data_IF_181596500572
#
_entry.id   IF_181596500572
#
_cell.length_a   1.000
_cell.length_b   1.000
_cell.length_c   1.000
_cell.angle_alpha   90.00
_cell.angle_beta   90.00
_cell.angle_gamma   90.00
#
_symmetry.space_group_name_H-M   'P 1'
#
loop_
_entity.id
_entity.type
_entity.pdbx_description
1 polymer ?
#
# COMPACT_ATOMS: atom_id res chain seq x y z
N UNK A 1 58.02 -21.52 30.73
CA UNK A 1 56.57 -20.47 30.17
C UNK A 1 55.98 -21.78 30.83
N UNK A 2 55.05 -21.36 31.60
CA UNK A 2 54.49 -22.53 32.95
C UNK A 2 53.05 -22.77 31.58
N UNK A 3 52.52 -24.42 30.96
CA UNK A 3 51.50 -24.49 30.10
C UNK A 3 50.40 -24.32 30.37
N UNK A 4 50.20 -24.76 31.63
CA UNK A 4 48.82 -24.17 32.45
C UNK A 4 48.13 -22.99 32.78
N UNK A 5 49.01 -22.16 32.45
CA UNK A 5 48.54 -20.44 32.29
C UNK A 5 48.53 -20.25 30.82
N UNK A 6 49.26 -20.57 29.81
CA UNK A 6 48.67 -20.56 28.52
C UNK A 6 46.97 -21.02 28.32
N UNK A 7 47.28 -22.53 28.97
CA UNK A 7 45.97 -22.77 28.59
C UNK A 7 44.79 -22.33 29.18
N UNK A 8 44.86 -21.29 30.24
CA UNK A 8 43.73 -20.81 30.92
C UNK A 8 43.74 -19.09 30.45
N UNK A 9 44.69 -18.59 29.81
CA UNK A 9 44.56 -17.34 29.24
C UNK A 9 43.39 -18.33 28.01
N UNK A 10 43.89 -19.13 26.77
CA UNK A 10 43.30 -19.60 25.62
C UNK A 10 41.69 -19.61 26.11
N UNK A 11 41.80 -20.60 27.05
CA UNK A 11 40.21 -20.47 27.65
C UNK A 11 39.38 -19.65 27.67
N UNK A 12 39.99 -18.39 28.60
CA UNK A 12 39.43 -17.05 28.53
C UNK A 12 39.45 -16.52 27.58
N UNK A 13 40.01 -16.28 26.40
CA UNK A 13 39.52 -15.49 25.36
C UNK A 13 38.55 -16.56 24.94
N UNK A 14 38.53 -17.87 24.48
CA UNK A 14 37.21 -18.64 23.83
C UNK A 14 36.08 -17.87 24.61
N UNK A 15 35.93 -17.94 25.58
CA UNK A 15 34.93 -18.18 27.04
C UNK A 15 34.58 -16.13 26.33
N UNK A 16 35.30 -15.54 26.50
CA UNK A 16 35.08 -14.61 26.17
C UNK A 16 34.84 -13.94 24.87
N UNK A 17 34.96 -14.34 23.66
CA UNK A 17 34.12 -14.70 22.59
C UNK A 17 32.99 -15.31 21.87
N UNK A 18 32.76 -16.14 23.08
CA UNK A 18 31.12 -17.01 22.74
C UNK A 18 30.39 -16.07 24.44
N UNK A 19 31.12 -15.35 25.01
CA UNK A 19 30.46 -14.07 25.59
C UNK A 19 29.95 -12.72 24.84
N UNK A 20 30.94 -12.42 23.91
CA UNK A 20 30.60 -11.38 22.41
C UNK A 20 29.44 -11.81 22.06
N UNK A 21 29.79 -13.09 21.39
CA UNK A 21 28.90 -13.51 20.48
C UNK A 21 27.36 -13.48 21.12
N UNK A 22 26.92 -13.69 22.04
CA UNK A 22 25.89 -13.64 23.05
C UNK A 22 25.13 -13.01 23.03
N UNK A 23 25.89 -11.76 23.49
CA UNK A 23 25.73 -9.87 24.20
C UNK A 23 24.98 -9.63 22.65
N UNK A 24 25.73 -9.59 21.49
CA UNK A 24 25.33 -9.44 19.93
C UNK A 24 23.98 -10.24 19.50
N UNK A 25 23.41 -11.98 20.19
CA UNK A 25 22.53 -12.05 20.03
C UNK A 25 21.32 -11.33 20.48
N UNK A 26 21.23 -10.49 21.65
CA UNK A 26 20.35 -9.94 22.45
C UNK A 26 19.99 -8.64 22.18
N UNK A 27 20.34 -7.75 20.86
CA UNK A 27 20.22 -6.09 20.35
C UNK A 27 18.73 -6.37 20.41
N UNK A 28 18.00 -7.02 20.46
CA UNK A 28 16.39 -6.06 19.94
C UNK A 28 16.24 -6.98 18.49
N UNK A 29 16.90 -7.22 17.55
CA UNK A 29 16.90 -7.86 16.30
C UNK A 29 17.25 -8.79 15.92
N UNK A 30 17.26 -9.88 14.52
CA UNK A 30 17.35 -11.17 14.03
C UNK A 30 18.17 -11.02 13.19
N UNK A 31 19.14 -11.29 12.48
CA UNK A 31 19.67 -10.95 10.82
C UNK A 31 19.68 -12.45 10.03
N UNK A 32 18.40 -12.25 9.16
CA UNK A 32 18.26 -13.07 8.42
C UNK A 32 19.23 -13.73 7.72
N UNK A 33 20.30 -13.07 7.02
CA UNK A 33 21.37 -13.84 6.88
C UNK A 33 22.71 -14.50 7.22
N UNK A 34 22.34 -14.58 8.63
CA UNK A 34 23.17 -15.88 9.84
C UNK A 34 22.50 -17.29 9.49
N UNK A 35 21.26 -17.20 8.80
CA UNK A 35 20.59 -18.41 8.66
C UNK A 35 20.39 -18.81 7.17
N UNK A 36 20.61 -18.12 5.89
CA UNK A 36 20.49 -18.55 4.74
C UNK A 36 21.00 -17.53 4.12
N UNK A 37 21.38 -18.27 2.80
CA UNK A 37 21.71 -17.11 1.58
C UNK A 37 21.21 -15.93 0.90
N UNK A 38 21.07 -14.87 0.95
CA UNK A 38 20.28 -13.87 0.01
C UNK A 38 20.98 -13.95 -1.34
N UNK A 39 20.90 -14.60 -1.97
CA UNK A 39 20.93 -15.20 -3.57
C UNK A 39 20.29 -14.86 -4.35
N UNK A 40 19.36 -15.02 -4.17
CA UNK A 40 17.96 -15.18 -5.01
C UNK A 40 17.68 -16.64 -5.65
N UNK A 41 18.89 -17.66 -5.61
CA UNK A 41 18.75 -18.78 -6.32
C UNK A 41 17.75 -19.64 -5.48
N UNK A 42 17.67 -19.71 -4.23
CA UNK A 42 16.29 -20.80 -3.70
C UNK A 42 15.72 -20.11 -2.77
N UNK A 43 14.33 -20.90 -2.65
CA UNK A 43 13.40 -20.42 -2.24
C UNK A 43 13.71 -19.98 -0.52
N UNK A 44 13.79 -19.49 0.22
CA UNK A 44 14.04 -19.18 1.52
C UNK A 44 13.00 -19.28 2.28
N UNK A 45 11.69 -18.95 2.03
CA UNK A 45 10.20 -19.00 2.88
C UNK A 45 10.31 -19.53 4.06
N UNK A 46 10.36 -20.84 3.72
CA UNK A 46 10.50 -21.77 4.68
C UNK A 46 11.23 -21.41 6.41
N UNK A 47 12.53 -20.69 5.87
CA UNK A 47 13.15 -20.34 6.73
C UNK A 47 13.03 -19.18 7.27
N UNK A 48 13.06 -18.22 6.60
CA UNK A 48 12.25 -17.26 7.56
C UNK A 48 11.16 -17.11 8.03
N UNK A 49 10.25 -17.83 7.83
CA UNK A 49 8.49 -18.17 8.59
C UNK A 49 9.27 -18.60 9.85
N UNK A 50 10.38 -19.51 9.84
CA UNK A 50 10.64 -20.17 11.39
C UNK A 50 11.70 -19.37 12.07
N UNK A 51 12.44 -18.27 11.52
CA UNK A 51 13.16 -17.27 11.80
C UNK A 51 12.23 -16.67 12.46
N UNK A 52 10.89 -15.93 12.08
CA UNK A 52 10.20 -15.22 12.79
C UNK A 52 9.58 -15.85 14.04
N UNK A 53 8.79 -17.17 13.67
CA UNK A 53 8.22 -17.85 14.59
C UNK A 53 8.95 -18.24 15.99
N UNK A 54 9.99 -18.27 15.82
CA UNK A 54 11.28 -18.42 17.18
C UNK A 54 11.72 -17.04 17.49
N UNK A 55 11.30 -16.17 17.31
CA UNK A 55 11.94 -14.46 17.59
C UNK A 55 11.05 -13.96 18.00
N UNK A 56 9.80 -14.13 18.95
CA UNK A 56 8.67 -13.04 19.22
C UNK A 56 9.43 -11.85 19.91
N UNK A 57 8.96 -10.79 19.48
CA UNK A 57 9.27 -9.27 19.90
C UNK A 57 10.74 -9.36 19.17
N UNK A 58 11.07 -9.46 18.45
CA UNK A 58 11.77 -8.43 17.50
C UNK A 58 11.68 -8.34 16.49
N UNK A 59 12.50 -7.27 15.87
CA UNK A 59 12.62 -7.31 14.70
C UNK A 59 13.58 -7.95 14.12
N UNK A 60 12.87 -8.49 12.51
CA UNK A 60 13.33 -8.97 11.94
C UNK A 60 14.72 -8.69 10.60
N UNK A 61 15.45 -8.26 10.46
CA UNK A 61 16.70 -7.55 9.79
C UNK A 61 16.83 -8.03 8.86
N UNK A 62 16.86 -7.63 7.39
CA UNK A 62 17.00 -8.00 6.08
C UNK A 62 18.34 -7.48 5.62
N UNK A 63 19.72 -8.16 5.63
CA UNK A 63 20.82 -7.09 5.32
C UNK A 63 20.79 -7.41 3.16
N UNK A 64 21.17 -6.39 2.69
CA UNK A 64 20.66 -6.63 1.06
C UNK A 64 21.15 -7.95 0.37
N UNK A 65 20.45 -8.12 -0.61
CA UNK A 65 20.44 -9.62 -0.85
C UNK A 65 19.02 -9.64 -1.91
N UNK A 66 18.59 -10.74 -2.35
CA UNK A 66 17.25 -11.26 -2.89
C UNK A 66 17.06 -12.39 -2.20
N UNK A 67 15.72 -12.19 -1.57
CA UNK A 67 15.44 -13.50 -0.86
C UNK A 67 14.04 -13.80 -1.56
N UNK A 68 14.51 -15.11 -2.20
CA UNK A 68 12.94 -15.54 -2.95
C UNK A 68 12.32 -16.59 -2.51
N UNK A 69 10.82 -16.00 -2.17
CA UNK A 69 9.99 -16.71 -1.46
C UNK A 69 8.58 -17.30 -2.36
N UNK A 70 8.28 -18.51 -2.13
CA UNK A 70 7.25 -19.42 -2.82
C UNK A 70 6.10 -19.44 -2.15
N UNK A 71 6.06 -18.93 -1.05
CA UNK A 71 5.07 -18.53 0.25
C UNK A 71 4.84 -17.38 0.60
N UNK A 72 3.70 -16.95 1.09
CA UNK A 72 3.15 -15.80 2.14
C UNK A 72 4.02 -15.86 3.85
N UNK A 73 4.53 -15.03 3.80
CA UNK A 73 5.69 -14.90 5.21
C UNK A 73 4.34 -14.43 6.13
N UNK A 74 4.31 -14.76 7.19
CA UNK A 74 3.42 -14.29 8.06
C UNK A 74 3.94 -13.91 9.21
N UNK A 75 3.65 -12.84 9.92
CA UNK A 75 3.96 -12.30 11.13
C UNK A 75 2.53 -12.66 12.09
N UNK A 76 3.18 -13.44 13.70
CA UNK A 76 2.09 -13.03 14.40
C UNK A 76 0.52 -12.58 14.28
N UNK A 77 -0.52 -12.64 14.37
CA UNK A 77 -1.47 -11.42 15.29
C UNK A 77 -1.60 -11.11 16.38
N UNK A 78 -1.35 -12.04 17.25
CA UNK A 78 -0.65 -11.98 18.40
C UNK A 78 -0.09 -10.78 19.55
N UNK A 79 -0.57 -9.58 19.63
CA UNK A 79 0.50 -8.71 19.72
C UNK A 79 1.20 -8.73 20.91
N UNK A 80 1.43 -10.08 21.93
CA UNK A 80 2.03 -10.44 22.79
C UNK A 80 3.54 -10.61 22.14
N UNK A 81 3.20 -11.04 20.66
CA UNK A 81 4.60 -11.56 20.29
C UNK A 81 4.46 -11.08 18.61
N UNK A 82 4.59 -9.98 18.97
CA UNK A 82 4.81 -8.84 17.81
C UNK A 82 6.15 -8.90 17.08
N UNK A 83 6.31 -8.96 15.74
CA UNK A 83 7.54 -9.11 15.14
C UNK A 83 7.30 -7.93 13.95
N UNK A 84 8.34 -7.36 13.88
CA UNK A 84 8.60 -6.05 13.20
C UNK A 84 9.65 -6.66 11.97
N UNK A 85 9.34 -6.22 10.77
CA UNK A 85 10.56 -6.43 9.34
C UNK A 85 10.51 -5.78 8.81
N UNK A 86 12.38 -5.13 8.81
CA UNK A 86 12.87 -4.41 8.52
C UNK A 86 14.00 -4.65 7.15
N UNK A 87 14.14 -3.75 6.19
CA UNK A 87 14.96 -4.33 4.86
C UNK A 87 15.97 -3.18 4.61
N UNK A 88 17.25 -3.62 4.48
CA UNK A 88 18.41 -2.47 3.91
C UNK A 88 17.68 -2.04 2.49
N UNK A 89 18.30 -0.94 2.03
CA UNK A 89 17.63 -0.24 0.91
C UNK A 89 17.60 -1.29 -1.06
N UNK A 90 18.47 -2.12 -0.35
CA UNK A 90 18.97 -3.60 -1.75
C UNK A 90 18.30 -5.08 -1.02
N UNK A 91 17.50 -4.95 0.46
CA UNK A 91 17.23 -5.91 0.08
C UNK A 91 15.86 -6.46 -0.77
N UNK A 92 16.04 -6.98 -1.31
CA UNK A 92 14.50 -7.56 -2.41
C UNK A 92 14.16 -9.00 -1.82
N UNK A 93 12.76 -8.55 -0.93
CA UNK A 93 11.78 -9.87 -1.39
C UNK A 93 11.37 -10.04 -2.58
N UNK A 94 11.29 -11.27 -3.39
CA UNK A 94 10.84 -11.52 -4.07
C UNK A 94 9.61 -12.70 -4.30
N UNK A 95 8.71 -12.86 -5.23
CA UNK A 95 8.19 -14.22 -5.28
C UNK A 95 9.00 -14.82 -6.50
N UNK A 96 8.78 -15.91 -6.03
CA UNK A 96 9.60 -17.11 -6.76
C UNK A 96 8.37 -17.38 -8.34
N UNK A 97 9.09 -17.28 -9.27
CA UNK A 97 8.37 -18.03 -10.43
C UNK A 97 7.30 -19.06 -10.17
N UNK A 98 6.54 -18.83 -10.81
CA UNK A 98 5.40 -19.90 -10.35
C UNK A 98 4.56 -19.45 -9.55
N UNK A 99 4.54 -18.29 -8.36
CA UNK A 99 3.73 -18.08 -7.37
C UNK A 99 2.04 -17.80 -7.70
N UNK A 100 1.69 -18.81 -6.68
CA UNK A 100 0.30 -19.12 -7.11
C UNK A 100 -0.95 -19.00 -6.02
N UNK A 101 -0.32 -17.95 -4.73
CA UNK A 101 -0.83 -17.87 -3.76
C UNK A 101 -1.91 -16.50 -4.08
N UNK A 102 -3.37 -16.34 -3.23
CA UNK A 102 -3.97 -15.42 -3.51
C UNK A 102 -3.41 -14.22 -2.14
N UNK A 103 -2.85 -14.84 -1.35
CA UNK A 103 -2.49 -14.27 -0.05
C UNK A 103 -1.19 -13.04 -0.44
N UNK A 104 -1.49 -12.42 -0.30
CA UNK A 104 -0.06 -11.45 0.18
C UNK A 104 1.37 -12.12 0.17
N UNK A 105 2.53 -11.33 -0.24
CA UNK A 105 3.69 -11.73 0.25
C UNK A 105 4.43 -11.87 1.47
N UNK A 106 3.83 -10.55 1.92
CA UNK A 106 3.86 -10.06 3.23
C UNK A 106 3.01 -10.09 3.78
N UNK A 107 2.21 -11.05 4.78
CA UNK A 107 1.12 -11.09 5.78
C UNK A 107 1.33 -10.41 6.91
N UNK A 108 1.52 -9.03 7.79
CA UNK A 108 1.27 -8.57 8.66
C UNK A 108 0.05 -8.94 9.79
N UNK A 109 -0.30 -9.38 11.06
CA UNK A 109 -0.54 -10.37 11.69
C UNK A 109 -1.86 -11.54 10.75
N UNK A 110 -1.06 -11.94 9.84
CA UNK A 110 -1.52 -13.08 9.17
C UNK A 110 -1.31 -14.40 9.77
N UNK A 111 -0.83 -14.74 10.89
CA UNK A 111 -0.46 -15.96 11.46
C UNK A 111 -1.49 -15.79 12.72
N UNK A 112 -2.89 -17.26 12.94
CA UNK A 112 -3.23 -17.82 14.05
C UNK A 112 -4.46 -15.92 14.51
N UNK A 113 -5.09 -15.30 13.20
CA UNK A 113 -5.87 -14.29 13.96
C UNK A 113 -6.29 -14.21 15.22
N UNK A 114 -5.83 -12.95 16.07
CA UNK A 114 -6.32 -13.04 17.51
C UNK A 114 -7.21 -11.68 17.13
N UNK A 115 -8.73 -11.99 17.66
CA UNK A 115 -9.39 -11.70 17.83
C UNK A 115 -9.75 -10.14 18.78
N UNK A 116 -9.33 -9.73 19.25
CA UNK A 116 -9.39 -8.49 19.89
C UNK A 116 -8.63 -7.44 19.33
N UNK A 117 -9.96 -6.00 19.68
CA UNK A 117 -9.16 -4.92 19.35
C UNK A 117 -8.71 -4.09 20.22
N UNK A 118 -8.91 -4.53 21.22
CA UNK A 118 -8.44 -4.05 23.06
C UNK A 118 -7.35 -4.52 23.54
N UNK A 119 -6.29 -5.37 22.73
CA UNK A 119 -4.87 -5.41 23.43
C UNK A 119 -4.25 -4.52 22.90
N UNK A 120 -3.64 -3.38 23.32
CA UNK A 120 -3.07 -2.22 23.26
C UNK A 120 -1.60 -3.09 22.90
N UNK A 121 -0.74 -2.29 21.45
CA UNK A 121 0.57 -2.80 21.14
C UNK A 121 0.79 -3.93 20.28
N UNK A 122 0.42 -3.60 19.40
CA UNK A 122 0.47 -4.84 18.11
C UNK A 122 1.56 -3.63 17.13
N UNK A 123 2.02 -2.71 18.01
CA UNK A 123 3.08 -2.56 17.18
C UNK A 123 3.75 -2.87 15.58
N UNK A 124 3.34 -3.52 14.98
CA UNK A 124 4.37 -4.26 13.83
C UNK A 124 4.31 -2.97 13.23
N UNK A 125 5.51 -3.31 12.13
CA UNK A 125 6.10 -2.33 10.95
C UNK A 125 6.67 -3.34 10.14
N UNK A 126 6.54 -2.87 9.09
CA UNK A 126 7.16 -3.19 7.91
C UNK A 126 8.19 -1.90 7.40
N UNK A 127 9.60 -2.13 7.07
CA UNK A 127 10.05 -0.56 6.69
C UNK A 127 11.40 -0.77 5.95
N UNK A 128 11.41 -0.51 5.07
CA UNK A 128 12.67 -0.59 3.72
C UNK A 128 12.19 -1.42 2.65
N UNK A 129 13.52 -0.95 1.98
CA UNK A 129 13.49 -2.00 1.16
C UNK A 129 12.56 -2.41 -0.29
N UNK A 130 12.79 -2.94 -0.92
CA UNK A 130 11.96 -3.73 -1.82
C UNK A 130 10.91 -5.22 -1.74
N UNK A 131 9.95 -4.83 -2.44
CA UNK A 131 9.28 -6.02 -2.80
C UNK A 131 8.50 -6.26 -3.87
N UNK A 132 8.86 -6.89 -4.64
CA UNK A 132 8.96 -7.45 -5.78
C UNK A 132 8.25 -8.84 -6.25
N UNK A 133 6.73 -8.61 -6.39
CA UNK A 133 5.59 -9.14 -6.89
C UNK A 133 5.79 -10.52 -7.87
N UNK A 134 6.89 -10.06 -9.03
CA UNK A 134 7.40 -10.95 -10.07
C UNK A 134 6.05 -9.97 -11.24
N UNK A 135 5.06 -9.93 -11.03
CA UNK A 135 4.15 -9.56 -11.83
C UNK A 135 2.95 -10.51 -11.48
N UNK A 136 3.02 -11.14 -10.44
CA UNK A 136 1.47 -11.77 -10.30
C UNK A 136 1.15 -11.98 -8.87
N UNK A 137 1.97 -11.96 -7.70
CA UNK A 137 1.42 -11.75 -6.25
C UNK A 137 1.04 -10.43 -5.88
N UNK A 138 0.46 -10.29 -4.51
CA UNK A 138 0.08 -9.37 -3.89
C UNK A 138 1.30 -8.76 -3.06
N UNK A 139 1.70 -7.81 -3.00
CA UNK A 139 2.94 -6.95 -2.19
C UNK A 139 2.87 -7.72 -0.51
N UNK A 140 1.92 -6.26 -0.01
CA UNK A 140 1.84 -6.59 1.64
C UNK A 140 0.76 -7.14 1.97
N UNK A 141 0.01 -7.22 2.89
CA UNK A 141 -0.81 -7.31 3.77
C UNK A 141 -1.07 -6.82 4.76
N UNK A 142 -2.41 -6.37 5.78
CA UNK A 142 -2.17 -5.87 6.61
C UNK A 142 -3.80 -7.09 7.35
N UNK A 143 -3.43 -8.24 7.72
CA UNK A 143 -4.63 -8.96 8.13
C UNK A 143 -4.91 -9.04 9.34
N UNK A 144 -4.14 -8.55 10.76
CA UNK A 144 -4.77 -8.53 11.86
C UNK A 144 -3.97 -7.34 13.00
N UNK A 145 -3.80 -6.62 13.02
CA UNK A 145 -3.01 -6.33 13.80
C UNK A 145 -3.61 -3.95 14.18
N UNK A 146 -3.99 -3.30 15.21
CA UNK A 146 -4.23 -2.33 15.19
C UNK A 146 -2.64 -1.65 15.46
N UNK A 147 -2.67 -0.41 14.75
CA UNK A 147 -1.70 0.42 14.47
C UNK A 147 -0.36 0.05 13.81
N UNK A 148 -0.46 -1.08 13.14
CA UNK A 148 0.33 -1.33 12.14
C UNK A 148 0.99 -0.51 10.94
N UNK A 149 2.15 -0.06 10.79
CA UNK A 149 2.96 0.38 9.95
C UNK A 149 3.50 0.09 8.93
N UNK A 150 3.49 0.52 7.50
CA UNK A 150 4.04 0.58 6.42
C UNK A 150 4.87 1.31 5.60
N UNK A 151 6.38 1.70 5.95
CA UNK A 151 7.09 2.79 5.44
C UNK A 151 8.36 2.96 5.17
N UNK A 152 8.60 3.47 4.38
CA UNK A 152 10.11 3.80 3.37
C UNK A 152 10.25 2.60 2.52
N UNK A 153 9.26 2.28 2.02
CA UNK A 153 10.06 1.11 1.07
C UNK A 153 8.86 1.22 -0.44
N UNK A 154 9.75 0.21 -1.30
CA UNK A 154 9.05 0.28 -2.63
C UNK A 154 8.86 -1.11 -2.78
N UNK A 155 7.47 -1.15 -3.62
CA UNK A 155 6.75 -2.33 -3.96
C UNK A 155 6.36 -2.61 -5.45
N UNK A 156 6.80 -3.35 -5.96
CA UNK A 156 6.76 -3.24 -7.42
C UNK A 156 6.54 -4.80 -8.09
N UNK A 157 6.02 -4.60 -9.56
CA UNK A 157 5.55 -5.53 -10.27
C UNK A 157 4.80 -6.30 -9.39
N UNK A 158 3.62 -5.68 -8.84
CA UNK A 158 2.71 -6.70 -8.45
C UNK A 158 1.21 -6.52 -8.80
N UNK A 159 0.33 -7.23 -8.62
CA UNK A 159 -1.06 -7.29 -9.19
C UNK A 159 -1.88 -6.13 -8.16
N UNK A 160 -1.97 -6.13 -6.62
CA UNK A 160 -1.81 -5.40 -5.48
C UNK A 160 -0.83 -4.98 -4.67
N UNK A 161 -0.53 -4.35 -4.24
CA UNK A 161 0.07 -3.34 -4.20
C UNK A 161 0.62 -3.02 -2.58
N UNK A 162 -0.51 -3.21 -1.93
CA UNK A 162 -0.91 -2.73 -0.42
C UNK A 162 -2.60 -3.76 -0.58
N UNK A 163 -2.56 -3.95 0.67
CA UNK A 163 -3.89 -4.51 0.74
C UNK A 163 -4.42 -4.49 2.13
N UNK A 164 -5.50 -3.83 2.82
CA UNK A 164 -5.57 -4.00 4.36
C UNK A 164 -6.70 -4.86 4.62
N UNK A 165 -7.00 -5.89 5.34
CA UNK A 165 -7.78 -6.52 5.11
C UNK A 165 -8.99 -5.76 6.31
N UNK A 166 -9.87 -6.34 6.80
CA UNK A 166 -10.48 -5.99 7.92
C UNK A 166 -10.32 -6.94 9.19
N UNK A 167 -9.77 -7.83 9.26
CA UNK A 167 -9.45 -8.43 10.29
C UNK A 167 -10.47 -8.70 11.30
N UNK A 168 -10.30 -9.55 11.75
CA UNK A 168 -11.79 -10.20 13.05
C UNK A 168 -11.94 -8.75 14.02
N UNK A 169 -13.24 -8.52 14.32
CA UNK A 169 -13.28 -7.64 14.97
C UNK A 169 -12.37 -6.17 14.44
N UNK A 170 -12.58 -5.53 13.15
CA UNK A 170 -11.22 -4.79 13.22
C UNK A 170 -10.77 -4.37 13.57
N UNK A 171 -9.50 -5.62 13.48
CA UNK A 171 -7.94 -5.66 14.41
C UNK A 171 -7.28 -5.36 13.23
N UNK A 172 -7.54 -4.85 11.87
CA UNK A 172 -6.47 -4.29 11.10
C UNK A 172 -6.94 -2.74 10.99
N UNK A 173 -7.36 -1.89 11.98
CA UNK A 173 -7.58 -0.70 12.03
C UNK A 173 -6.41 0.25 12.62
N UNK A 174 -6.70 1.56 12.20
CA UNK A 174 -5.84 2.35 12.90
C UNK A 174 -3.71 2.52 12.45
N UNK A 175 -3.90 1.56 11.41
CA UNK A 175 -2.64 1.64 10.32
C UNK A 175 -2.29 3.20 9.90
N UNK A 176 -0.69 3.08 9.83
CA UNK A 176 0.22 4.11 9.18
C UNK A 176 0.69 3.83 7.59
N UNK A 177 0.35 3.87 6.82
CA UNK A 177 0.80 3.77 5.63
C UNK A 177 1.56 5.38 5.30
N UNK A 178 2.63 5.14 4.98
CA UNK A 178 3.68 6.51 4.64
C UNK A 178 4.58 6.17 3.74
N UNK A 179 5.20 7.05 2.81
CA UNK A 179 6.63 7.06 2.12
C UNK A 179 6.72 5.98 1.14
N UNK A 180 5.34 5.16 1.03
CA UNK A 180 5.58 4.14 -0.19
C UNK A 180 5.85 4.15 -1.70
N UNK A 181 5.96 3.46 -2.41
CA UNK A 181 6.25 3.41 -3.57
C UNK A 181 5.83 2.66 -4.29
N UNK A 182 4.64 2.11 -5.06
CA UNK A 182 4.12 1.41 -5.60
C UNK A 182 4.09 1.36 -7.11
N UNK A 183 4.55 0.42 -7.96
CA UNK A 183 4.50 -0.07 -9.27
C UNK A 183 3.76 -1.22 -9.45
N UNK A 184 2.53 -1.19 -10.16
CA UNK A 184 1.87 -2.33 -10.42
C UNK A 184 2.60 -2.84 -11.88
N UNK A 185 1.55 -4.21 -11.82
CA UNK A 185 2.32 -5.13 -13.20
C UNK A 185 0.81 -4.56 -14.64
N UNK A 186 0.68 -3.75 -14.21
CA UNK A 186 0.02 -3.61 -15.58
C UNK A 186 -1.42 -4.12 -16.13
N UNK A 187 -1.66 -5.06 -15.14
CA UNK A 187 -3.24 -5.83 -15.41
C UNK A 187 -4.18 -4.87 -15.69
N UNK A 188 -5.31 -5.13 -16.23
CA UNK A 188 -6.54 -4.29 -16.37
C UNK A 188 -7.16 -4.35 -15.14
N UNK A 189 -6.93 -5.58 -13.75
CA UNK A 189 -7.38 -5.30 -12.32
C UNK A 189 -6.09 -5.16 -11.61
N UNK A 190 -4.99 -4.29 -11.40
CA UNK A 190 -4.71 -3.71 -10.64
C UNK A 190 -4.82 -2.83 -9.70
N UNK A 191 -3.99 -2.86 -8.36
CA UNK A 191 -4.76 -2.07 -7.31
C UNK A 191 -3.41 -1.10 -6.67
N UNK A 192 -3.27 -0.46 -6.64
CA UNK A 192 -2.35 0.00 -6.00
C UNK A 192 -2.16 -0.24 -4.51
N UNK A 193 -3.42 0.22 -3.45
CA UNK A 193 -3.48 0.39 -2.45
C UNK A 193 -5.30 -0.55 -2.44
N UNK A 194 -5.33 -1.42 -1.80
CA UNK A 194 -6.77 -2.05 -1.33
C UNK A 194 -7.23 -2.26 -0.01
N UNK A 195 -8.18 -1.04 0.08
CA UNK A 195 -8.56 -0.93 2.02
C UNK A 195 -9.96 -1.55 1.94
N UNK A 196 -9.80 -2.63 2.97
CA UNK A 196 -11.27 -3.46 3.63
C UNK A 196 -11.16 -2.95 4.81
N UNK A 197 -10.24 -2.48 5.74
CA UNK A 197 -9.90 -1.95 7.19
C UNK A 197 -10.18 -0.92 7.25
N UNK A 198 -10.58 -0.27 8.63
CA UNK A 198 -11.17 0.91 8.83
C UNK A 198 -9.96 1.65 9.62
N UNK A 199 -10.44 3.15 9.45
CA UNK A 199 -9.73 3.90 10.80
C UNK A 199 -8.05 4.69 10.13
N UNK A 200 -7.56 4.04 8.84
CA UNK A 200 -6.45 4.12 8.41
C UNK A 200 -5.90 5.28 7.80
N UNK A 201 -4.28 5.81 8.34
CA UNK A 201 -3.45 6.84 7.29
C UNK A 201 -2.89 6.46 6.61
N UNK A 202 -3.11 7.20 5.46
CA UNK A 202 -1.79 6.92 4.38
C UNK A 202 -1.91 8.44 3.81
N UNK A 203 -0.42 8.61 3.75
CA UNK A 203 0.65 10.11 3.45
C UNK A 203 1.61 9.30 2.39
N UNK A 204 2.02 10.49 1.54
CA UNK A 204 3.24 10.72 0.53
C UNK A 204 3.72 9.40 0.07
N UNK A 205 2.43 8.91 -0.56
CA UNK A 205 2.74 7.74 -1.40
C UNK A 205 2.57 7.86 -2.82
N UNK A 206 3.20 7.34 -3.83
CA UNK A 206 3.36 7.62 -5.00
C UNK A 206 2.72 6.20 -5.55
N UNK A 207 2.28 6.08 -6.93
CA UNK A 207 1.32 5.29 -7.23
C UNK A 207 1.74 4.89 -9.00
N UNK A 208 2.09 3.69 -9.52
CA UNK A 208 1.90 4.30 -10.89
C UNK A 208 2.01 2.20 -11.16
N UNK A 209 1.20 2.45 -13.20
CA UNK A 209 1.13 1.62 -13.85
C UNK A 209 0.33 0.55 -12.90
N UNK A 210 -1.46 1.27 -12.31
CA UNK A 210 -1.76 -0.04 -11.98
C UNK A 210 -3.44 0.93 -12.55
N UNK A 211 -3.97 -0.03 -12.48
CA UNK A 211 -5.76 -0.08 -13.40
C UNK A 211 -6.39 1.44 -12.15
N UNK A 212 -6.57 1.25 -10.68
CA UNK A 212 -7.18 1.39 -9.43
C UNK A 212 -5.57 2.22 -8.73
N UNK A 213 -5.62 3.44 -8.79
CA UNK A 213 -4.92 3.95 -7.85
C UNK A 213 -5.15 3.34 -5.80
N UNK A 214 -6.26 3.73 -5.66
CA UNK A 214 -6.85 3.29 -4.60
C UNK A 214 -8.45 2.73 -4.61
N UNK A 215 -8.50 1.84 -4.02
CA UNK A 215 -9.86 0.83 -4.07
C UNK A 215 -10.00 1.09 -2.25
N UNK A 216 -11.83 1.91 -2.15
CA UNK A 216 -11.19 1.90 -0.69
C UNK A 216 -12.85 1.11 -0.76
N UNK A 217 -13.25 0.53 0.32
CA UNK A 217 -14.49 -0.36 0.60
C UNK A 217 -14.86 0.08 1.60
N UNK A 218 -14.21 0.87 2.72
CA UNK A 218 -14.41 0.80 4.52
C UNK A 218 -14.26 2.62 4.52
N UNK A 219 -14.96 3.15 5.76
CA UNK A 219 -14.55 3.94 6.04
C UNK A 219 -13.57 4.35 7.40
N UNK A 220 -13.67 5.75 7.62
CA UNK A 220 -12.79 6.55 8.41
C UNK A 220 -11.57 6.77 7.72
N UNK A 221 -11.14 6.57 6.68
CA UNK A 221 -9.47 6.22 6.19
C UNK A 221 -9.47 8.23 5.62
N UNK A 222 -8.31 8.28 6.38
CA UNK A 222 -7.47 9.63 5.89
C UNK A 222 -6.20 9.30 4.85
N UNK A 223 -6.53 10.17 3.37
CA UNK A 223 -5.66 9.94 2.48
C UNK A 223 -5.20 11.52 2.31
N UNK A 224 -3.76 11.85 2.76
CA UNK A 224 -2.93 12.78 1.78
C UNK A 224 -1.89 12.66 1.34
N UNK A 225 -1.68 14.14 0.32
CA UNK A 225 -0.37 13.72 -0.42
C UNK A 225 -0.85 12.63 -1.14
N UNK A 226 -1.56 11.70 -1.88
CA UNK A 226 -1.35 10.92 -2.84
C UNK A 226 -1.42 11.09 -4.34
N UNK A 227 -0.35 10.39 -4.70
CA UNK A 227 -0.32 10.52 -6.33
C UNK A 227 -0.27 9.23 -6.95
N UNK A 228 -1.48 8.40 -7.41
CA UNK A 228 -1.28 7.91 -8.32
C UNK A 228 -1.08 8.29 -9.95
N UNK A 229 -0.62 7.47 -10.57
CA UNK A 229 -0.61 7.78 -12.33
C UNK A 229 -0.52 6.82 -13.32
N UNK A 230 -1.70 6.74 -13.77
CA UNK A 230 -1.66 5.75 -15.15
C UNK A 230 -0.62 6.17 -16.00
N UNK A 231 -0.21 4.65 -15.86
CA UNK A 231 1.23 4.44 -17.02
C UNK A 231 1.29 3.24 -17.81
N UNK A 232 -0.32 2.87 -18.05
CA UNK A 232 -0.80 1.41 -18.77
C UNK A 232 -1.04 1.63 -20.16
N UNK A 233 0.11 0.57 -21.26
CA UNK A 233 0.25 1.58 -22.79
C UNK A 233 -1.32 0.77 -22.63
N UNK A 234 -1.88 1.62 -24.08
CA UNK A 234 -2.92 1.27 -24.80
C UNK A 234 -4.19 2.01 -24.13
N UNK A 235 -3.65 3.34 -23.91
CA UNK A 235 -5.42 4.41 -23.36
C UNK A 235 -6.46 4.06 -24.84
N UNK A 236 -6.06 3.35 -25.60
CA UNK A 236 -7.29 3.28 -27.06
C UNK A 236 -8.12 1.66 -26.24
N UNK A 237 -7.84 0.94 -25.34
CA UNK A 237 -8.29 0.17 -25.07
C UNK A 237 -9.34 0.09 -24.24
N UNK A 238 -10.50 -0.38 -23.73
CA UNK A 238 -12.01 -0.50 -23.38
C UNK A 238 -11.89 -0.53 -21.65
N UNK A 239 -10.65 -0.72 -21.39
CA UNK A 239 -10.50 -1.53 -19.97
C UNK A 239 -9.87 -0.12 -19.46
N UNK A 240 -9.52 0.81 -20.44
CA UNK A 240 -9.21 2.56 -19.98
C UNK A 240 -10.08 2.92 -19.35
N UNK A 241 -11.23 2.79 -20.01
CA UNK A 241 -12.72 4.14 -19.71
C UNK A 241 -12.78 3.65 -18.12
N UNK A 242 -12.54 2.45 -17.52
CA UNK A 242 -12.68 1.96 -16.00
C UNK A 242 -11.66 2.53 -15.57
N UNK A 243 -10.49 2.70 -15.69
CA UNK A 243 -9.66 2.96 -14.81
C UNK A 243 -9.84 4.40 -13.60
N UNK A 244 -9.28 4.13 -12.87
CA UNK A 244 -9.53 4.99 -10.90
C UNK A 244 -8.26 5.48 -10.94
N UNK A 245 -8.02 7.32 -10.25
CA UNK A 245 -7.62 7.27 -9.74
C UNK A 245 -7.60 6.67 -8.19
N UNK A 246 -8.79 7.89 -7.66
CA UNK A 246 -9.25 7.13 -6.28
C UNK A 246 -10.86 6.29 -6.20
N UNK A 247 -10.80 5.31 -6.24
CA UNK A 247 -12.08 4.56 -5.92
C UNK A 247 -12.83 4.19 -4.88
N UNK A 248 -13.85 5.14 -4.41
CA UNK A 248 -14.65 5.48 -2.95
C UNK A 248 -15.57 4.27 -2.75
N UNK A 249 -15.90 2.90 -2.61
CA UNK A 249 -17.12 2.33 -2.38
C UNK A 249 -18.12 2.47 -1.20
N UNK A 250 -17.70 3.11 -0.17
CA UNK A 250 -17.76 3.22 1.18
C UNK A 250 -18.31 4.60 1.70
N UNK A 251 -17.91 5.47 1.31
CA UNK A 251 -18.12 6.76 2.42
C UNK A 251 -17.31 7.05 3.59
N UNK A 252 -17.54 8.39 4.08
CA UNK A 252 -17.14 8.89 5.71
C UNK A 252 -15.54 8.68 5.20
N UNK A 253 -14.70 8.63 4.05
CA UNK A 253 -13.10 8.83 4.32
C UNK A 253 -12.88 10.55 3.72
N UNK A 254 -11.45 10.61 3.80
CA UNK A 254 -10.96 12.22 4.03
C UNK A 254 -9.82 12.24 3.69
N UNK A 255 -9.51 13.16 2.03
CA UNK A 255 -9.09 13.17 0.85
C UNK A 255 -8.21 14.22 0.85
N UNK A 256 -7.28 14.37 1.35
CA UNK A 256 -6.25 16.44 0.94
C UNK A 256 -4.81 16.15 0.16
N UNK A 257 -4.89 17.21 -0.21
CA UNK A 257 -3.91 17.20 -1.36
C UNK A 257 -3.55 16.04 -2.39
N UNK A 258 -4.62 15.32 -2.89
CA UNK A 258 -4.68 13.96 -3.74
C UNK A 258 -4.36 14.31 -5.29
N UNK A 259 -3.48 13.69 -5.90
CA UNK A 259 -3.37 13.84 -7.35
C UNK A 259 -3.73 12.94 -7.91
N UNK A 260 -4.78 13.07 -9.08
CA UNK A 260 -4.84 11.40 -9.89
C UNK A 260 -4.57 11.86 -10.99
N UNK A 261 -3.85 11.14 -11.75
CA UNK A 261 -2.50 11.43 -13.41
C UNK A 261 -3.02 10.32 -14.20
N UNK A 262 -4.18 11.00 -15.02
CA UNK A 262 -4.09 10.49 -16.24
C UNK A 262 -4.95 8.90 -16.46
N UNK A 263 -5.74 8.81 -15.20
CA UNK A 263 -6.68 7.84 -14.94
C UNK A 263 -8.09 7.92 -15.78
N UNK A 264 -8.68 7.64 -16.45
CA UNK A 264 -10.35 8.00 -17.05
C UNK A 264 -11.38 8.40 -15.79
N UNK A 265 -11.10 8.01 -14.85
CA UNK A 265 -11.77 8.39 -13.24
C UNK A 265 -10.34 9.44 -12.82
N UNK A 266 -10.83 10.29 -12.15
CA UNK A 266 -9.84 11.09 -11.58
C UNK A 266 -10.57 10.70 -9.87
N UNK A 267 -11.24 10.47 -9.33
CA UNK A 267 -11.94 10.38 -7.93
C UNK A 267 -13.72 9.52 -8.25
N UNK A 268 -13.52 8.46 -7.73
CA UNK A 268 -14.76 8.25 -8.03
C UNK A 268 -15.28 8.06 -6.86
N UNK A 269 -17.14 8.53 -6.12
CA UNK A 269 -17.32 8.02 -4.87
C UNK A 269 -18.64 7.00 -5.13
N UNK A 270 -18.70 6.08 -4.63
CA UNK A 270 -20.40 5.87 -4.19
C UNK A 270 -21.26 6.09 -3.73
N UNK A 271 -20.95 7.23 -2.31
CA UNK A 271 -21.53 7.80 -1.62
C UNK A 271 -21.14 8.16 -0.29
N UNK A 272 -22.05 8.44 0.85
CA UNK A 272 -21.90 8.56 1.69
C UNK A 272 -20.95 10.36 2.67
N UNK A 273 -20.56 10.00 3.06
CA UNK A 273 -20.37 11.57 3.94
C UNK A 273 -18.54 11.83 3.77
N UNK A 274 -18.23 11.49 2.69
CA UNK A 274 -16.37 12.34 1.69
C UNK A 274 -15.93 13.50 1.92
N UNK A 275 -14.86 13.89 2.14
CA UNK A 275 -14.22 14.88 2.10
C UNK A 275 -13.17 15.22 1.21
N UNK A 276 -13.06 15.73 -0.03
CA UNK A 276 -12.07 15.89 -0.55
C UNK A 276 -11.53 17.43 -0.74
N UNK A 277 -10.43 17.94 -0.67
CA UNK A 277 -9.95 19.32 -0.27
C UNK A 277 -9.11 18.90 -1.02
N UNK A 278 -8.21 20.70 -1.37
CA UNK A 278 -7.14 20.89 -2.66
C UNK A 278 -6.88 19.72 -3.45
N UNK A 279 -7.77 18.63 -3.73
CA UNK A 279 -7.21 17.37 -4.96
C UNK A 279 -6.72 18.09 -6.29
N UNK A 280 -6.24 17.30 -6.98
CA UNK A 280 -5.70 17.77 -8.48
C UNK A 280 -5.94 16.47 -9.05
N UNK A 281 -6.69 16.69 -10.72
CA UNK A 281 -6.47 16.02 -11.61
C UNK A 281 -5.67 16.58 -13.01
N UNK A 282 -5.50 15.19 -13.50
CA UNK A 282 -4.71 15.85 -14.98
C UNK A 282 -4.60 14.99 -16.00
N UNK A 283 -4.67 15.34 -17.04
CA UNK A 283 -4.49 14.80 -18.04
C UNK A 283 -3.42 16.04 -19.67
N UNK A 284 -2.60 15.04 -19.66
CA UNK A 284 -1.46 16.09 -20.58
C UNK A 284 -1.03 15.10 -22.22
N UNK A 285 -1.58 13.93 -22.51
CA UNK A 285 -1.69 13.25 -23.35
C UNK A 285 -1.88 12.02 -23.78
N UNK A 286 -3.32 12.54 -23.06
CA UNK A 286 -3.96 11.42 -23.41
C UNK A 286 -5.02 11.48 -24.86
N UNK A 287 -5.52 9.79 -25.12
CA UNK A 287 -5.85 9.72 -26.49
C UNK A 287 -7.33 9.61 -26.23
N UNK A 288 -7.93 8.72 -25.99
CA UNK A 288 -9.75 9.18 -26.37
C UNK A 288 -9.78 8.33 -25.32
N UNK A 289 -11.53 8.76 -25.00
CA UNK A 289 -12.49 8.28 -24.83
C UNK A 289 -13.24 9.44 -23.22
N UNK A 290 -14.04 9.09 -22.66
CA UNK A 290 -14.51 9.73 -21.31
C UNK A 290 -12.94 10.46 -20.35
N UNK A 291 -13.14 11.48 -19.72
CA UNK A 291 -12.08 11.87 -19.02
C UNK A 291 -13.30 12.51 -17.73
N UNK A 292 -13.37 12.19 -16.79
CA UNK A 292 -13.99 12.57 -15.57
C UNK A 292 -13.47 12.87 -14.45
N UNK A 293 -13.09 14.06 -14.04
CA UNK A 293 -12.63 14.39 -12.78
C UNK A 293 -13.65 13.75 -11.66
N UNK A 294 -14.54 14.11 -11.13
CA UNK A 294 -15.23 13.54 -10.40
C UNK A 294 -16.55 12.66 -10.52
N UNK A 295 -16.41 11.57 -10.06
CA UNK A 295 -17.78 10.92 -10.64
C UNK A 295 -18.20 10.45 -9.37
N UNK A 296 -19.91 10.76 -9.11
CA UNK A 296 -20.48 9.91 -8.04
C UNK A 296 -21.53 8.81 -8.54
N UNK A 297 -21.68 7.95 -7.93
CA UNK A 297 -22.43 6.52 -8.69
C UNK A 297 -23.34 6.08 -7.95
N UNK A 298 -23.38 6.93 -6.61
CA UNK A 298 -24.64 7.08 -5.77
C UNK A 298 -24.83 8.12 -4.39
N UNK A 299 -25.20 7.89 -3.49
CA UNK A 299 -26.25 8.50 -2.92
C UNK A 299 -24.68 9.59 -2.41
N UNK A 300 -24.41 10.97 -3.04
CA UNK A 300 -22.96 11.95 -2.05
C UNK A 300 -23.54 12.91 -1.37
N UNK A 301 -23.35 12.69 -0.15
CA UNK A 301 -24.13 13.89 1.00
C UNK A 301 -22.55 14.29 1.66
N UNK A 302 -21.16 14.26 0.99
CA UNK A 302 -20.00 14.65 1.07
C UNK A 302 -19.67 16.99 0.75
N UNK A 303 -18.43 16.73 0.80
CA UNK A 303 -17.69 18.11 0.36
C UNK A 303 -16.54 17.52 -0.56
N UNK A 304 -16.68 18.69 -2.17
CA UNK A 304 -15.58 18.49 -2.81
C UNK A 304 -15.29 19.94 -3.03
N UNK A 305 -14.00 20.52 -2.08
CA UNK A 305 -13.51 21.94 -2.28
C UNK A 305 -12.19 21.92 -2.32
N UNK A 306 -11.91 23.30 -2.84
CA UNK A 306 -10.32 23.68 -4.08
C UNK A 306 -10.07 22.35 -5.04
N UNK A 307 -11.09 21.58 -5.47
CA UNK A 307 -10.39 20.98 -6.77
C UNK A 307 -9.98 21.18 -8.08
N UNK A 308 -8.83 21.13 -8.38
CA UNK A 308 -8.02 21.67 -9.50
C UNK A 308 -8.57 20.51 -10.41
N UNK A 309 -8.72 20.64 -11.71
CA UNK A 309 -8.47 20.09 -13.03
C UNK A 309 -7.68 20.52 -14.17
N UNK A 310 -6.69 20.15 -14.35
CA UNK A 310 -6.09 20.27 -15.76
C UNK A 310 -5.70 19.69 -16.96
N UNK A 311 -6.69 19.73 -17.96
CA UNK A 311 -6.56 19.24 -19.49
C UNK A 311 -5.92 20.12 -20.14
N UNK A 312 -4.39 19.56 -20.64
CA UNK A 312 -3.77 19.87 -21.51
C UNK A 312 -4.15 20.10 -22.46
N UNK A 313 -3.76 20.92 -24.03
CA UNK A 313 -3.86 21.21 -25.20
C UNK A 313 -3.65 19.67 -25.76
N UNK A 314 -2.81 18.95 -26.00
CA UNK A 314 -2.28 17.73 -25.83
C UNK A 314 -3.48 16.40 -25.82
N UNK A 315 -4.59 16.51 -24.72
CA UNK A 315 -5.33 15.95 -24.23
C UNK A 315 -6.58 15.76 -25.46
N UNK A 316 -6.43 14.82 -26.37
CA UNK A 316 -7.30 14.17 -27.69
C UNK A 316 -8.41 13.71 -26.97
N UNK A 317 -8.74 13.79 -25.23
CA UNK A 317 -10.15 12.85 -25.23
C UNK A 317 -11.41 13.58 -25.67
N UNK A 318 -12.43 13.12 -26.01
CA UNK A 318 -13.60 13.05 -26.95
C UNK A 318 -14.49 13.73 -25.94
N UNK A 319 -14.27 13.23 -24.63
CA UNK A 319 -15.56 13.86 -23.79
C UNK A 319 -14.48 14.50 -22.41
N UNK A 320 -14.63 15.83 -22.05
CA UNK A 320 -13.88 16.04 -20.61
C UNK A 320 -15.06 16.40 -19.58
N UNK A 321 -15.14 15.69 -18.74
CA UNK A 321 -16.39 15.68 -17.56
C UNK A 321 -15.68 16.44 -16.42
N UNK A 322 -16.64 17.64 -15.43
CA UNK A 322 -15.71 17.73 -14.07
C UNK A 322 -16.42 17.16 -13.20
N UNK A 323 -17.96 17.02 -13.65
CA UNK A 323 -18.78 16.34 -12.74
C UNK A 323 -19.74 15.19 -13.18
N UNK A 324 -19.79 14.02 -13.10
CA UNK A 324 -20.83 13.15 -13.61
C UNK A 324 -21.54 12.61 -12.13
N UNK A 325 -22.47 12.98 -12.04
CA UNK A 325 -23.23 12.95 -10.93
C UNK A 325 -24.62 11.72 -11.41
N UNK A 326 -24.83 10.54 -10.81
CA UNK A 326 -25.89 9.45 -10.58
C UNK A 326 -27.00 10.30 -10.53
N UNK A 327 -27.96 9.71 -11.83
CA UNK A 327 -29.58 10.26 -11.58
C UNK A 327 -30.06 9.80 -10.07
N UNK A 328 -30.43 10.86 -9.35
CA UNK A 328 -30.98 10.66 -7.57
C UNK A 328 -30.32 10.73 -6.82
N UNK A 329 -28.44 11.10 -6.72
CA UNK A 329 -27.55 11.20 -6.18
C UNK A 329 -27.87 12.47 -5.09
N UNK A 330 -26.95 12.02 -4.05
CA UNK A 330 -27.82 13.03 -2.67
C UNK A 330 -27.18 14.66 -2.83
N UNK A 331 -26.83 15.07 -1.80
CA UNK A 331 -26.64 16.67 -2.02
C UNK A 331 -25.48 16.88 -0.96
N UNK A 332 -24.55 17.09 -1.96
CA UNK A 332 -22.95 17.28 -2.06
C UNK A 332 -22.73 19.13 -1.54
N UNK A 333 -21.54 19.20 -1.53
CA UNK A 333 -21.21 20.65 -1.39
C UNK A 333 -19.55 20.94 -2.58
N UNK A 334 -19.94 21.35 -3.42
CA UNK A 334 -18.81 22.23 -4.34
C UNK A 334 -18.66 23.52 -4.14
N UNK A 335 -17.04 23.80 -3.72
CA UNK A 335 -17.07 25.23 -4.08
C UNK A 335 -15.08 24.89 -4.53
N UNK A 336 -15.04 26.39 -5.02
CA UNK A 336 -13.80 26.62 -5.65
C UNK A 336 -13.53 25.51 -6.74
N UNK A 337 -14.05 24.78 -7.30
CA UNK A 337 -13.62 24.05 -8.86
C UNK A 337 -12.94 24.60 -10.07
N UNK A 338 -12.31 24.39 -10.05
CA UNK A 338 -10.85 25.26 -11.28
C UNK A 338 -10.48 24.20 -12.34
N UNK A 339 -10.72 24.98 -13.40
CA UNK A 339 -10.83 24.19 -14.71
C UNK A 339 -9.56 24.88 -15.56
N UNK A 340 -8.84 24.19 -15.94
CA UNK A 340 -7.64 25.38 -16.56
C UNK A 340 -7.49 24.45 -18.21
N UNK A 341 -7.22 24.84 -19.14
CA UNK A 341 -6.88 24.15 -20.45
C UNK A 341 -7.49 23.51 -21.04
N UNK A 342 -9.02 23.73 -21.00
CA UNK A 342 -10.29 23.52 -22.07
C UNK A 342 -9.90 23.24 -23.46
N UNK A 343 -10.15 22.46 -24.26
CA UNK A 343 -10.82 22.11 -25.17
C UNK A 343 -12.22 22.19 -25.83
N UNK A 344 -12.34 21.08 -24.64
CA UNK A 344 -14.48 20.93 -24.73
C UNK A 344 -14.72 20.49 -23.48
N UNK A 345 -15.60 21.16 -22.43
CA UNK A 345 -16.09 20.41 -21.00
C UNK A 345 -17.38 20.48 -21.31
N UNK A 346 -18.24 19.03 -21.24
CA UNK A 346 -19.32 19.04 -21.01
C UNK A 346 -19.36 18.59 -19.60
N UNK A 347 -20.53 19.66 -19.44
CA UNK A 347 -20.76 19.42 -17.70
C UNK A 347 -22.48 18.37 -17.91
N UNK A 348 -22.46 17.51 -17.03
CA UNK A 348 -23.40 16.69 -16.96
C UNK A 348 -23.95 16.87 -15.15
N UNK A 349 -23.78 18.01 -13.92
CA UNK A 349 -24.31 18.31 -13.57
C UNK A 349 -25.80 18.32 -13.09
N UNK A 350 -26.37 17.85 -12.54
CA UNK A 350 -28.03 18.87 -12.51
C UNK A 350 -27.88 20.18 -11.67
N UNK A 351 -28.38 20.88 -12.23
CA UNK A 351 -28.76 22.50 -11.54
C UNK A 351 -28.35 22.29 -9.79
N UNK A 352 -28.81 21.32 -9.40
CA UNK A 352 -29.43 20.93 -8.27
C UNK A 352 -27.61 21.11 -7.36
N UNK A 353 -26.30 20.82 -7.86
CA UNK A 353 -25.13 20.54 -7.44
C UNK A 353 -24.52 22.08 -7.39
N UNK A 354 -25.01 23.59 -7.71
CA UNK A 354 -24.36 24.59 -7.94
C UNK A 354 -24.60 25.61 -6.96
N UNK A 355 -25.64 25.09 -5.87
CA UNK A 355 -26.03 26.28 -5.36
C UNK A 355 -25.24 26.16 -3.66
#
# INVERSE_FOLDING_TARGET
MNFKKIFLAVLAICLSSLAFGQSAKNKGYVIVTDYLKADGKKDVSDIIQRIIDNNPNRTIFFPDGVYMISKPINTPADPTKSVSIQLSNYAIIRAAEGWSHEEAMIRLGGKDPFNTIYVPGSNYYFDGGIVDGSGVATGISIDSGRETAIHNTSIKNVKVGIQINRGANNGSSDSDIHDVNIVGNKADDSVGVLVIGYDNTFSNMRIASVHYGFHIKSGGNSLRNIHPLYTINGYDRGEYATSCGFMDESGNNFYSFCYSDQFAIGFQSKGGHIVYTDCFCYWYSNKSGKHTVFKSTGKFNGVVSNMTAGFNERNAAEENVVLDAAEGGGFGVFTNLFVTDLSVLTDHSHEQYMR
#
